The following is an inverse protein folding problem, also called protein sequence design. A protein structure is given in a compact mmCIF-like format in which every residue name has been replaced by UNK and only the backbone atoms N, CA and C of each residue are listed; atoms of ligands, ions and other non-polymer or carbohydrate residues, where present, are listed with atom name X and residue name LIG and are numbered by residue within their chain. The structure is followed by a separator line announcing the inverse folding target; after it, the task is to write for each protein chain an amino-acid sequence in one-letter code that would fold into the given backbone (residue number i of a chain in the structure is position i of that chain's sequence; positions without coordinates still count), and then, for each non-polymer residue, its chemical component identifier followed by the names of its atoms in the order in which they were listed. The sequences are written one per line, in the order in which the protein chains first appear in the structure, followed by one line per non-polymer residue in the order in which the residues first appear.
data_IF_382081816024
#
_entry.id   IF_382081816024
#
_cell.length_a   1.000
_cell.length_b   1.000
_cell.length_c   1.000
_cell.angle_alpha   90.00
_cell.angle_beta   90.00
_cell.angle_gamma   90.00
#
_symmetry.space_group_name_H-M   'P 1'
#
loop_
_entity.id
_entity.type
_entity.pdbx_description
1 polymer ?
#
# COMPACT_ATOMS: atom_id res chain seq x y z
N UNK A 1 15.37 -3.85 15.07
CA UNK A 1 16.17 -3.21 15.37
C UNK A 1 15.38 -1.57 14.29
N UNK A 2 15.47 -0.60 14.30
CA UNK A 2 15.09 0.64 13.33
C UNK A 2 17.16 0.35 12.56
N UNK A 3 16.78 0.23 11.43
CA UNK A 3 17.72 0.48 10.85
C UNK A 3 17.55 2.48 10.81
N UNK A 4 18.71 2.85 10.88
CA UNK A 4 18.78 4.13 11.58
C UNK A 4 17.97 4.96 10.98
N UNK A 5 17.60 6.19 10.98
CA UNK A 5 16.82 6.91 10.17
C UNK A 5 17.20 7.36 8.93
N UNK A 6 18.86 7.19 8.96
CA UNK A 6 19.56 7.59 7.73
C UNK A 6 19.32 6.32 7.01
N UNK A 7 19.58 5.13 7.33
CA UNK A 7 18.94 4.12 6.24
C UNK A 7 17.99 4.02 6.13
N UNK A 8 16.97 4.26 6.32
CA UNK A 8 15.29 4.57 5.77
C UNK A 8 15.43 5.70 4.81
N UNK A 9 16.10 6.68 5.50
CA UNK A 9 16.42 7.71 4.20
C UNK A 9 17.22 7.47 2.48
N UNK A 10 17.66 6.71 3.06
CA UNK A 10 19.20 5.82 2.16
C UNK A 10 17.98 5.00 1.34
N UNK A 11 16.88 4.25 1.80
CA UNK A 11 16.15 3.19 1.52
C UNK A 11 14.51 3.92 0.66
N UNK A 12 14.52 5.04 0.89
CA UNK A 12 13.55 5.99 -0.09
C UNK A 12 14.34 6.82 -1.03
N UNK A 13 15.32 7.12 -0.77
CA UNK A 13 16.06 7.31 -2.12
C UNK A 13 16.62 6.32 -3.24
N UNK A 14 17.12 5.37 -2.76
CA UNK A 14 16.71 4.02 -3.98
C UNK A 14 15.63 3.72 -4.25
N UNK A 15 14.87 4.00 -3.70
CA UNK A 15 13.30 3.37 -3.96
C UNK A 15 12.97 4.41 -5.29
N UNK A 16 13.28 6.05 -5.35
CA UNK A 16 13.04 6.93 -5.86
C UNK A 16 13.55 6.60 -7.37
N UNK A 17 14.87 5.87 -7.38
CA UNK A 17 16.03 5.65 -8.35
C UNK A 17 15.23 4.67 -9.58
N UNK A 18 14.52 3.92 -8.63
CA UNK A 18 14.10 2.38 -9.68
C UNK A 18 12.23 2.93 -9.89
N UNK A 19 11.47 3.76 -9.02
CA UNK A 19 10.03 3.63 -9.41
C UNK A 19 9.94 4.01 -10.89
N UNK A 20 8.76 4.24 -10.76
CA UNK A 20 7.78 2.98 -10.81
C UNK A 20 7.99 1.49 -11.75
N UNK A 21 8.93 0.94 -11.45
CA UNK A 21 9.42 -0.40 -11.99
C UNK A 21 9.47 -1.81 -11.62
N UNK A 22 7.61 -1.64 -10.93
CA UNK A 22 6.77 -3.12 -9.79
C UNK A 22 8.30 -3.04 -8.72
N UNK A 23 8.74 -2.18 -7.94
CA UNK A 23 9.54 -2.22 -6.96
C UNK A 23 8.47 -1.86 -5.68
N UNK A 24 9.17 -2.97 -4.33
CA UNK A 24 8.44 -2.96 -3.27
C UNK A 24 9.81 -2.28 -2.41
N UNK A 25 8.87 -1.40 -0.98
CA UNK A 25 9.67 -1.04 -0.23
C UNK A 25 8.68 -1.20 1.25
N UNK A 26 9.41 -1.69 2.10
CA UNK A 26 8.55 -1.98 3.31
C UNK A 26 9.43 -0.77 4.74
N UNK A 27 8.72 -0.32 5.50
CA UNK A 27 9.04 0.63 6.24
C UNK A 27 8.10 -0.04 8.25
N UNK A 28 9.01 -0.75 8.57
CA UNK A 28 8.65 -1.84 9.89
C UNK A 28 8.99 -1.02 10.87
N UNK A 29 8.16 -0.22 12.25
CA UNK A 29 9.12 -0.20 13.29
C UNK A 29 7.76 0.43 14.21
N UNK A 30 8.04 1.12 15.40
CA UNK A 30 6.79 1.30 16.58
C UNK A 30 6.26 2.92 15.84
N UNK A 31 5.37 3.18 16.78
CA UNK A 31 5.27 4.70 16.77
C UNK A 31 5.90 5.67 16.92
N UNK A 32 5.53 6.53 15.95
CA UNK A 32 6.33 8.55 16.41
C UNK A 32 7.86 7.68 15.56
N UNK A 33 7.95 7.10 14.67
CA UNK A 33 9.52 6.93 13.99
C UNK A 33 9.46 7.60 12.71
N UNK A 34 8.67 8.07 12.66
CA UNK A 34 8.72 9.15 10.74
C UNK A 34 8.18 8.10 9.84
N UNK A 35 7.57 6.81 9.97
CA UNK A 35 7.08 5.97 8.96
C UNK A 35 6.17 6.86 7.57
N UNK A 36 5.09 7.65 8.46
CA UNK A 36 4.09 7.98 7.51
C UNK A 36 5.16 9.42 7.38
N UNK A 37 5.89 9.90 7.78
CA UNK A 37 6.88 11.30 7.19
C UNK A 37 7.64 11.01 5.95
N UNK A 38 7.83 9.65 5.97
CA UNK A 38 8.94 8.89 4.42
C UNK A 38 7.64 8.53 3.33
N UNK A 39 6.88 8.18 3.83
CA UNK A 39 5.73 8.30 3.13
C UNK A 39 5.25 9.71 2.32
N UNK A 40 5.01 10.46 3.33
CA UNK A 40 4.82 11.71 3.14
C UNK A 40 5.75 12.55 1.23
N UNK A 41 6.92 11.63 2.06
CA UNK A 41 8.60 12.50 0.85
C UNK A 41 8.68 11.55 -0.20
N UNK A 42 7.79 10.38 -0.29
CA UNK A 42 7.74 9.39 -1.45
C UNK A 42 6.44 9.83 -2.30
N UNK A 43 5.54 10.49 -1.79
CA UNK A 43 3.99 11.01 -2.38
C UNK A 43 4.72 12.24 -2.81
N UNK A 44 5.09 13.10 -2.19
CA UNK A 44 5.71 14.30 -2.52
C UNK A 44 6.61 14.42 -3.96
N UNK A 45 7.67 13.41 -3.54
CA UNK A 45 8.61 13.04 -4.98
C UNK A 45 7.71 12.33 -6.41
N UNK A 46 6.57 11.36 -6.05
CA UNK A 46 5.75 10.74 -7.09
C UNK A 46 5.31 11.82 -8.43
N UNK A 47 4.58 13.13 -7.29
CA UNK A 47 3.64 14.24 -7.45
C UNK A 47 4.85 15.30 -8.63
N UNK A 48 6.02 15.49 -7.81
CA UNK A 48 7.10 16.35 -8.72
C UNK A 48 7.23 15.66 -10.01
N UNK A 49 6.84 14.53 -10.10
CA UNK A 49 7.19 13.43 -11.23
C UNK A 49 6.56 13.68 -12.22
N UNK A 50 4.81 13.73 -11.82
CA UNK A 50 3.89 13.62 -12.49
C UNK A 50 3.27 11.95 -12.75
N UNK A 51 3.92 11.36 -11.69
CA UNK A 51 3.62 9.61 -11.60
C UNK A 51 1.92 10.08 -10.22
N UNK A 52 1.18 9.20 -10.96
CA UNK A 52 0.24 8.94 -10.31
C UNK A 52 0.60 8.09 -8.69
N UNK A 53 0.31 8.33 -7.87
CA UNK A 53 0.38 8.22 -6.40
C UNK A 53 -1.35 8.03 -5.70
N UNK A 54 -1.17 6.51 -5.30
CA UNK A 54 -2.61 6.34 -4.07
C UNK A 54 -1.98 6.40 -2.81
N UNK A 55 -2.20 7.27 -1.78
CA UNK A 55 -2.17 7.16 -0.38
C UNK A 55 -3.61 6.49 -0.23
N UNK A 56 -3.33 5.49 0.61
CA UNK A 56 -4.38 4.79 1.94
C UNK A 56 -4.11 3.94 3.00
N UNK A 57 -4.81 3.89 3.95
CA UNK A 57 -4.58 3.37 5.24
C UNK A 57 -4.99 1.70 5.03
N UNK A 58 -4.24 0.86 5.97
CA UNK A 58 -4.75 -0.72 5.94
C UNK A 58 -6.22 -0.73 5.81
N UNK A 59 -6.87 0.04 7.04
CA UNK A 59 -8.23 -0.09 7.62
C UNK A 59 -9.33 0.55 6.40
N UNK A 60 -8.81 1.47 5.37
CA UNK A 60 -9.56 2.50 4.89
C UNK A 60 -9.26 1.20 3.20
N UNK A 61 -8.23 0.89 3.03
CA UNK A 61 -8.09 -0.48 1.76
C UNK A 61 -9.41 -1.48 1.83
N UNK A 62 -8.97 -1.93 3.29
CA UNK A 62 -9.77 -3.02 3.99
C UNK A 62 -11.21 -3.15 3.75
N UNK A 63 -12.25 -1.48 4.48
CA UNK A 63 -13.12 -0.75 4.17
C UNK A 63 -13.50 -0.77 2.38
N UNK A 64 -12.80 -0.23 1.44
CA UNK A 64 -12.79 -0.64 0.12
C UNK A 64 -13.26 -1.71 -0.48
N UNK A 65 -12.55 -2.76 0.18
CA UNK A 65 -12.79 -4.45 -0.38
C UNK A 65 -14.32 -4.53 0.13
N UNK A 66 -14.71 -4.34 1.03
CA UNK A 66 -15.96 -4.67 1.33
C UNK A 66 -17.02 -4.11 0.26
N UNK A 67 -16.44 -2.74 0.43
CA UNK A 67 -18.07 -1.78 -0.11
C UNK A 67 -17.55 -2.68 -1.98
N UNK A 68 -16.47 -2.49 -2.55
CA UNK A 68 -16.36 -3.80 -4.00
C UNK A 68 -16.78 -4.83 -4.07
N UNK A 69 -17.20 -5.56 -3.27
CA UNK A 69 -17.98 -6.81 -2.69
C UNK A 69 -18.57 -6.76 -2.53
N UNK A 70 -20.35 -5.79 -1.70
CA UNK A 70 -21.09 -5.09 -2.10
C UNK A 70 -21.61 -5.04 -3.05
N UNK A 71 -20.71 -4.20 -3.74
CA UNK A 71 -21.06 -3.36 -4.98
C UNK A 71 -21.58 -4.46 -6.23
N UNK A 72 -20.52 -5.47 -6.09
CA UNK A 72 -20.54 -6.60 -7.04
C UNK A 72 -21.52 -7.86 -6.75
N UNK A 73 -22.25 -7.87 -5.76
CA UNK A 73 -23.16 -8.81 -4.85
C UNK A 73 -24.76 -8.15 -5.20
N UNK A 74 -24.31 -6.59 -5.45
CA UNK A 74 -25.94 -6.20 -5.47
C UNK A 74 -26.42 -5.62 -7.29
N UNK A 75 -25.61 -6.06 -8.07
CA UNK A 75 -25.36 -5.94 -9.52
C UNK A 75 -26.20 -4.71 -9.91
N UNK A 76 -25.62 -3.59 -8.99
CA UNK A 76 -26.07 -2.43 -9.07
C UNK A 76 -25.49 -1.48 -10.08
N UNK A 77 -24.19 -1.87 -11.34
CA UNK A 77 -23.42 -1.28 -11.85
C UNK A 77 -22.92 -0.13 -11.24
N UNK A 78 -22.71 0.06 -10.29
CA UNK A 78 -21.75 1.14 -9.46
C UNK A 78 -20.55 1.03 -10.08
N UNK A 79 -20.43 2.07 -10.63
CA UNK A 79 -18.84 2.09 -11.52
C UNK A 79 -17.81 2.72 -10.63
N UNK A 80 -18.10 3.87 -9.68
CA UNK A 80 -17.21 4.32 -8.66
C UNK A 80 -16.37 3.27 -7.43
N UNK A 81 -16.93 1.98 -6.89
CA UNK A 81 -16.11 0.72 -6.52
C UNK A 81 -15.15 -0.02 -7.45
N UNK A 82 -15.50 -0.35 -8.65
CA UNK A 82 -14.92 -0.33 -9.36
C UNK A 82 -14.07 0.26 -10.49
N UNK A 83 -14.17 1.26 -10.60
CA UNK A 83 -12.97 2.45 -10.98
C UNK A 83 -11.97 2.36 -9.38
N UNK A 84 -12.73 2.89 -8.23
CA UNK A 84 -11.50 3.06 -7.56
C UNK A 84 -10.44 1.60 -6.80
N UNK A 85 -11.19 0.32 -7.45
CA UNK A 85 -10.32 -0.74 -7.56
C UNK A 85 -10.03 -0.66 -8.33
N UNK A 86 -9.67 -0.34 -9.69
CA UNK A 86 -8.93 -0.21 -11.09
C UNK A 86 -7.80 0.98 -10.74
N UNK A 87 -8.20 1.83 -10.24
CA UNK A 87 -7.38 3.36 -9.64
C UNK A 87 -5.97 2.42 -8.82
N UNK A 88 -5.86 1.90 -7.90
CA UNK A 88 -5.59 0.96 -6.55
C UNK A 88 -4.56 -0.17 -7.75
N UNK A 89 -4.75 -0.24 -8.36
CA UNK A 89 -4.17 -1.58 -9.34
C UNK A 89 -3.28 -0.84 -10.22
N UNK A 90 -3.73 0.17 -10.95
CA UNK A 90 -2.66 0.50 -11.88
C UNK A 90 -2.40 1.97 -11.70
N UNK A 91 -2.35 2.97 -10.58
CA UNK A 91 -1.68 3.95 -10.16
C UNK A 91 -0.08 3.52 -10.63
N UNK A 92 0.36 4.37 -10.44
CA UNK A 92 2.08 4.29 -10.70
C UNK A 92 2.90 3.75 -9.12
N UNK A 93 2.31 3.80 -7.95
CA UNK A 93 2.64 4.07 -6.54
C UNK A 93 1.22 3.83 -6.04
N UNK A 94 1.62 2.70 -4.83
CA UNK A 94 0.69 2.86 -3.89
C UNK A 94 1.68 2.82 -2.53
N UNK A 95 0.82 3.53 -1.81
CA UNK A 95 1.29 4.23 -0.15
C UNK A 95 0.14 3.57 0.71
N UNK A 96 0.87 2.89 1.00
CA UNK A 96 -0.15 1.82 2.02
C UNK A 96 0.21 1.91 3.59
N UNK A 97 -0.43 3.31 4.10
CA UNK A 97 0.10 3.42 5.83
C UNK A 97 -0.60 2.71 6.54
N UNK A 98 -0.13 2.50 7.74
CA UNK A 98 -1.34 1.33 9.08
C UNK A 98 -1.41 -0.09 8.09
N UNK A 99 -0.43 -0.32 7.41
CA UNK A 99 -0.55 -1.96 6.83
C UNK A 99 -0.73 -3.21 7.33
N UNK A 100 -0.24 -3.08 8.76
CA UNK A 100 -0.28 -3.95 10.10
C UNK A 100 -2.03 -4.00 10.39
N UNK A 101 -2.38 -2.57 10.60
CA UNK A 101 -4.02 -2.22 11.01
C UNK A 101 -4.74 -2.74 10.03
N UNK A 102 -4.77 -3.64 8.87
CA UNK A 102 -5.68 -4.15 7.73
C UNK A 102 -5.91 -5.15 8.60
N UNK A 103 -7.41 -5.48 9.11
CA UNK A 103 -7.83 -6.11 10.18
C UNK A 103 -7.51 -7.77 9.92
N UNK A 104 -7.63 -8.48 11.21
CA UNK A 104 -7.95 -10.32 11.32
C UNK A 104 -9.15 -9.52 12.34
N UNK A 105 -10.52 -8.91 11.75
CA UNK A 105 -11.96 -8.79 12.39
C UNK A 105 -12.56 -10.47 11.91
N UNK A 106 -12.35 -11.25 13.07
CA UNK A 106 -12.90 -12.61 13.68
C UNK A 106 -11.93 -13.46 12.65
N UNK A 107 -10.82 -13.45 12.36
CA UNK A 107 -10.30 -14.70 11.83
C UNK A 107 -10.21 -15.29 10.64
N UNK A 108 -11.01 -14.35 9.68
CA UNK A 108 -11.04 -14.18 8.32
C UNK A 108 -10.28 -13.47 7.35
N UNK A 109 -9.20 -14.21 7.24
CA UNK A 109 -7.75 -14.07 5.96
C UNK A 109 -8.42 -13.10 4.96
N UNK A 110 -9.45 -12.83 4.90
CA UNK A 110 -9.83 -12.46 3.62
C UNK A 110 -9.57 -10.85 3.17
N UNK A 111 -9.64 -9.96 3.86
CA UNK A 111 -8.94 -8.55 3.58
C UNK A 111 -7.77 -8.77 3.25
N UNK A 112 -6.96 -9.52 4.23
CA UNK A 112 -5.64 -10.11 4.43
C UNK A 112 -5.21 -10.11 2.75
N UNK A 113 -5.48 -11.77 2.62
CA UNK A 113 -5.57 -12.02 1.31
C UNK A 113 -5.55 -10.81 -0.10
N UNK A 114 -6.83 -10.09 0.20
CA UNK A 114 -6.54 -9.44 -0.85
C UNK A 114 -5.86 -8.10 -0.71
N UNK A 115 -5.04 -7.80 -0.02
CA UNK A 115 -4.20 -7.09 0.88
C UNK A 115 -2.92 -7.56 -0.04
N UNK A 116 -2.50 -8.84 -0.25
CA UNK A 116 -1.77 -9.57 -1.16
C UNK A 116 -2.13 -9.84 -2.53
N UNK A 117 -3.04 -9.94 -2.52
CA UNK A 117 -3.43 -10.25 -4.31
C UNK A 117 -3.56 -8.43 -4.86
N UNK A 118 -3.36 -7.86 -3.75
CA UNK A 118 -3.16 -6.35 -4.74
C UNK A 118 -1.82 -5.91 -5.13
N UNK A 119 -0.80 -6.32 -4.09
CA UNK A 119 0.26 -6.00 -3.73
C UNK A 119 1.37 -6.88 -5.18
N UNK A 120 0.72 -8.48 -5.40
CA UNK A 120 0.98 -9.23 -6.37
C UNK A 120 0.94 -8.70 -7.36
N UNK A 121 -0.81 -8.40 -7.78
CA UNK A 121 -1.11 -8.26 -9.00
C UNK A 121 -0.57 -6.34 -9.50
N UNK A 122 -0.51 -5.63 -8.70
CA UNK A 122 0.34 -4.40 -9.02
C UNK A 122 2.19 -4.65 -9.21
N UNK A 123 3.00 -5.84 -8.54
CA UNK A 123 4.15 -5.77 -8.78
C UNK A 123 4.39 -6.55 -10.55
N UNK A 124 3.25 -7.56 -10.70
CA UNK A 124 3.90 -7.75 -12.29
C UNK A 124 2.59 -7.09 -13.23
N UNK A 125 2.15 -5.97 -12.68
CA UNK A 125 2.11 -5.06 -13.46
C UNK A 125 3.29 -3.59 -13.58
N UNK A 126 4.45 -4.06 -13.35
CA UNK A 126 5.32 -3.12 -12.79
C UNK A 126 4.89 -2.01 -12.06
N UNK A 127 3.81 -1.71 -11.27
CA UNK A 127 3.11 -0.81 -10.94
C UNK A 127 3.93 -1.11 -8.89
N UNK A 128 4.75 0.16 -8.31
CA UNK A 128 5.08 0.27 -7.20
C UNK A 128 4.58 0.43 -5.67
N UNK A 129 4.87 -0.42 -4.69
CA UNK A 129 4.34 -0.32 -3.45
C UNK A 129 5.37 -0.14 -2.17
N UNK A 130 4.39 0.94 -1.42
CA UNK A 130 5.51 1.44 -0.54
C UNK A 130 4.23 0.86 1.01
N UNK A 131 5.18 0.31 2.05
CA UNK A 131 4.24 -0.44 3.09
C UNK A 131 4.85 0.54 4.19
N UNK A 132 3.78 0.97 5.45
CA UNK A 132 4.27 1.17 6.47
C UNK A 132 3.52 0.85 7.45
N UNK A 133 4.22 0.07 9.15
CA UNK A 133 2.94 -0.21 9.56
C UNK A 133 4.34 -0.72 11.18
N UNK A 134 3.80 -1.72 11.69
CA UNK A 134 3.85 -2.33 13.07
C UNK A 134 4.67 -3.73 12.83
N UNK A 135 5.55 -4.22 12.84
CA UNK A 135 6.19 -5.52 13.04
C UNK A 135 5.54 -6.28 11.70
N UNK A 136 5.91 -5.69 10.52
CA UNK A 136 5.58 -6.31 9.38
C UNK A 136 6.18 -7.51 8.49
N UNK A 137 7.30 -7.63 9.19
CA UNK A 137 8.03 -8.93 8.99
C UNK A 137 6.95 -10.17 9.03
N UNK A 138 6.07 -10.29 10.43
CA UNK A 138 5.42 -11.31 10.82
C UNK A 138 4.35 -11.79 9.76
N UNK A 139 4.41 -10.70 9.14
CA UNK A 139 3.17 -10.85 8.16
C UNK A 139 3.33 -10.99 6.60
N UNK A 140 4.58 -10.55 6.08
CA UNK A 140 4.89 -10.57 4.74
C UNK A 140 6.16 -12.36 4.95
N UNK A 141 5.61 -13.20 5.12
CA UNK A 141 6.21 -14.65 5.12
C UNK A 141 6.38 -14.89 3.71
N UNK A 142 7.24 -15.30 2.97
CA UNK A 142 7.13 -16.28 1.17
C UNK A 142 6.27 -17.84 1.72
#
# INVERSE_FOLDING_TARGET
MLSSLSEALRATERFIQHWPRGVALAFTGGYGIGKTHLIAQIYAAAWAQGLTAIYTTGPALERLFLDFRTAAERDEGDITPLQAWHDHIFADILLLDEADRQAQQNGNSWGERKGFDLIDTRLSHNRSVVLAGNALEQRLHP
#
